data_IF_757592311856
#
_entry.id   IF_757592311856
#
_cell.length_a   1.000
_cell.length_b   1.000
_cell.length_c   1.000
_cell.angle_alpha   90.00
_cell.angle_beta   90.00
_cell.angle_gamma   90.00
#
_symmetry.space_group_name_H-M   'P 1'
#
loop_
_entity.id
_entity.type
_entity.pdbx_description
1 polymer ?
#
# COMPACT_ATOMS: atom_id res chain seq x y z
N UNK A 1 3.84 -15.77 -2.33
CA UNK A 1 4.72 -15.20 -1.06
C UNK A 1 3.85 -14.05 -0.77
N UNK A 2 3.60 -13.03 -1.92
CA UNK A 2 3.03 -11.62 -1.44
C UNK A 2 1.41 -11.95 -0.07
N UNK A 3 0.53 -12.98 -0.33
CA UNK A 3 -0.60 -13.06 0.14
C UNK A 3 -0.06 -13.46 1.61
N UNK A 4 0.93 -14.65 1.84
CA UNK A 4 1.94 -15.19 3.47
C UNK A 4 1.89 -14.05 3.68
N UNK A 5 3.07 -13.40 3.40
CA UNK A 5 3.95 -11.95 3.75
C UNK A 5 2.33 -11.28 4.70
N UNK A 6 1.41 -10.80 3.52
CA UNK A 6 0.48 -9.89 4.02
C UNK A 6 -0.03 -10.20 5.22
N UNK A 7 -0.27 -11.14 5.05
CA UNK A 7 -1.01 -12.36 5.93
C UNK A 7 -0.43 -12.15 7.70
N UNK A 8 0.97 -12.28 7.42
CA UNK A 8 1.92 -12.54 8.68
C UNK A 8 2.34 -11.10 9.34
N UNK A 9 2.46 -9.88 8.52
CA UNK A 9 2.34 -9.04 8.31
C UNK A 9 1.54 -7.96 9.00
N UNK A 10 -0.06 -8.12 8.43
CA UNK A 10 -1.19 -8.02 9.33
C UNK A 10 -1.08 -8.49 10.81
N UNK A 11 -1.06 -9.57 11.09
CA UNK A 11 -1.47 -10.62 12.50
C UNK A 11 -0.27 -9.88 13.38
N UNK A 12 0.72 -9.67 12.69
CA UNK A 12 2.06 -8.87 14.04
C UNK A 12 1.52 -7.17 14.02
N UNK A 13 1.27 -6.97 12.69
CA UNK A 13 0.81 -5.01 12.84
C UNK A 13 -0.30 -5.11 14.30
N UNK A 14 -1.46 -6.03 14.40
CA UNK A 14 -2.18 -6.37 15.47
C UNK A 14 -1.70 -6.54 17.03
N UNK A 15 -0.70 -7.40 16.85
CA UNK A 15 -0.25 -8.08 18.02
C UNK A 15 0.77 -6.69 18.99
N UNK A 16 1.47 -6.16 17.82
CA UNK A 16 1.96 -4.90 18.12
C UNK A 16 1.53 -3.44 18.45
N UNK A 17 0.21 -3.38 17.89
CA UNK A 17 -1.02 -2.60 18.57
C UNK A 17 -1.55 -3.20 20.04
N UNK A 18 -0.85 -4.20 20.47
CA UNK A 18 -1.50 -4.67 21.65
C UNK A 18 -2.93 -5.46 21.96
N UNK A 19 -3.80 -5.90 20.64
CA UNK A 19 -4.82 -6.43 20.61
C UNK A 19 -4.78 -8.12 20.31
N UNK A 20 -5.39 -9.00 21.34
CA UNK A 20 -5.46 -10.06 20.61
C UNK A 20 -6.82 -10.16 19.42
N UNK A 21 -6.33 -10.48 18.57
CA UNK A 21 -7.10 -11.29 17.41
C UNK A 21 -8.43 -12.01 17.53
N UNK A 22 -8.57 -13.00 18.59
CA UNK A 22 -9.03 -14.28 18.92
C UNK A 22 -10.34 -13.81 19.76
N UNK A 23 -10.05 -12.54 20.76
CA UNK A 23 -11.12 -12.08 21.80
C UNK A 23 -11.51 -10.73 20.68
N UNK A 24 -11.31 -10.48 20.04
CA UNK A 24 -11.32 -8.44 19.33
C UNK A 24 -12.74 -8.78 18.57
N UNK A 25 -13.67 -8.29 19.63
CA UNK A 25 -15.41 -8.00 19.03
C UNK A 25 -15.59 -7.05 17.51
N UNK A 26 -14.47 -6.31 17.57
CA UNK A 26 -15.07 -4.56 16.85
C UNK A 26 -14.82 -5.22 15.52
N UNK A 27 -15.63 -4.40 14.33
CA UNK A 27 -15.52 -4.55 12.97
C UNK A 27 -14.23 -3.91 12.61
N UNK A 28 -13.23 -5.03 12.02
CA UNK A 28 -11.86 -4.24 11.75
C UNK A 28 -11.93 -4.39 9.89
N UNK A 29 -11.84 -3.23 9.44
CA UNK A 29 -11.61 -3.12 8.27
C UNK A 29 -9.63 -3.56 7.78
N UNK A 30 -9.80 -3.80 6.53
CA UNK A 30 -7.87 -3.78 5.67
C UNK A 30 -8.63 -3.03 4.11
N UNK A 31 -7.49 -1.94 4.18
CA UNK A 31 -7.11 -1.61 3.33
C UNK A 31 -5.80 -2.01 2.71
N UNK A 32 -5.61 -2.97 1.61
CA UNK A 32 -4.11 -3.73 1.32
C UNK A 32 -4.03 -3.66 -0.15
N UNK A 33 -2.84 -3.28 -0.63
CA UNK A 33 -2.72 -3.55 -2.13
C UNK A 33 -1.36 -4.55 -2.71
N UNK A 34 -1.15 -5.00 -3.73
CA UNK A 34 0.00 -5.81 -3.90
C UNK A 34 -0.06 -5.81 -5.63
N UNK A 35 1.32 -6.02 -5.94
CA UNK A 35 1.34 -5.64 -7.66
C UNK A 35 1.22 -7.20 -8.14
N UNK A 36 -0.03 -7.34 -9.09
CA UNK A 36 0.29 -8.33 -10.23
C UNK A 36 1.61 -9.02 -10.25
N UNK A 37 1.77 -10.17 -10.00
CA UNK A 37 2.98 -11.12 -9.64
C UNK A 37 2.90 -11.85 -11.10
N UNK A 38 3.72 -11.67 -12.59
CA UNK A 38 3.18 -12.53 -13.81
C UNK A 38 3.79 -13.64 -13.31
N UNK A 39 4.93 -14.02 -12.81
CA UNK A 39 5.77 -15.06 -13.07
C UNK A 39 5.21 -15.96 -12.25
N UNK A 40 4.72 -15.69 -10.79
CA UNK A 40 3.80 -16.48 -10.13
C UNK A 40 1.77 -17.25 -10.91
N UNK A 41 1.45 -16.28 -11.43
CA UNK A 41 0.67 -16.42 -12.31
C UNK A 41 0.71 -17.48 -13.58
N UNK A 42 1.98 -17.17 -14.00
CA UNK A 42 2.39 -17.96 -15.21
C UNK A 42 2.82 -19.49 -14.84
N UNK A 43 3.73 -19.42 -13.47
CA UNK A 43 4.48 -20.50 -13.06
C UNK A 43 2.84 -21.38 -12.14
N UNK A 44 1.70 -21.04 -11.85
CA UNK A 44 0.53 -21.52 -11.34
C UNK A 44 -0.18 -22.14 -12.28
N UNK A 45 -0.03 -21.46 -13.26
CA UNK A 45 -0.97 -22.01 -14.69
C UNK A 45 0.17 -23.01 -15.41
N UNK A 46 1.13 -23.25 -15.70
CA UNK A 46 1.86 -24.21 -16.20
C UNK A 46 1.92 -24.96 -15.60
N UNK A 47 2.29 -24.92 -14.32
CA UNK A 47 2.88 -26.18 -12.95
C UNK A 47 1.93 -27.10 -12.60
N UNK A 48 0.29 -26.17 -12.23
CA UNK A 48 -1.10 -26.93 -11.46
C UNK A 48 -1.42 -27.50 -12.72
N UNK A 49 -1.69 -28.86 -12.55
CA UNK A 49 -2.13 -29.67 -13.41
C UNK A 49 -3.32 -30.23 -13.22
N UNK A 50 -3.59 -29.79 -11.86
CA UNK A 50 -5.15 -29.81 -11.07
C UNK A 50 -5.18 -30.62 -9.86
N UNK A 51 -3.86 -31.86 -9.76
CA UNK A 51 -3.71 -32.77 -9.00
C UNK A 51 -3.73 -32.24 -7.47
N UNK A 52 -2.93 -31.26 -7.30
CA UNK A 52 -3.02 -30.82 -5.36
C UNK A 52 -3.38 -29.77 -5.17
N UNK A 53 -3.99 -28.57 -6.23
CA UNK A 53 -4.80 -27.88 -5.81
C UNK A 53 -6.16 -27.70 -7.35
N UNK A 54 -7.16 -27.68 -6.70
CA UNK A 54 -7.83 -27.29 -8.04
C UNK A 54 -7.43 -26.23 -9.07
N UNK A 55 -7.95 -25.92 -9.73
CA UNK A 55 -7.71 -24.53 -11.21
C UNK A 55 -7.71 -23.49 -10.81
N UNK A 56 -8.97 -23.28 -10.15
CA UNK A 56 -9.70 -22.36 -9.90
C UNK A 56 -9.27 -22.00 -8.03
N UNK A 57 -8.80 -22.55 -7.71
CA UNK A 57 -8.77 -21.83 -6.24
C UNK A 57 -7.12 -21.72 -6.29
N UNK A 58 -6.73 -22.30 -7.41
CA UNK A 58 -4.80 -22.35 -7.92
C UNK A 58 -4.52 -20.59 -8.44
N UNK A 59 -5.84 -20.38 -9.31
CA UNK A 59 -5.76 -18.65 -10.18
C UNK A 59 -5.95 -17.55 -9.02
N UNK A 60 -6.87 -18.34 -7.95
CA UNK A 60 -7.42 -17.04 -6.64
C UNK A 60 -6.06 -17.23 -6.03
N UNK A 61 -5.41 -17.83 -5.96
CA UNK A 61 -4.06 -18.01 -5.10
C UNK A 61 -2.80 -16.84 -5.86
N UNK A 62 -2.60 -17.31 -7.03
CA UNK A 62 -2.02 -16.54 -8.06
C UNK A 62 -2.48 -14.22 -8.33
N UNK A 63 -3.82 -14.45 -7.67
CA UNK A 63 -3.94 -12.78 -8.50
C UNK A 63 -4.23 -12.57 -6.87
N UNK A 64 -3.94 -11.25 -7.21
CA UNK A 64 -3.41 -10.13 -5.89
C UNK A 64 -4.80 -9.68 -5.41
N UNK A 65 -5.57 -9.68 -6.44
CA UNK A 65 -6.65 -9.06 -5.78
C UNK A 65 -7.64 -9.70 -4.89
N UNK A 66 -7.31 -10.87 -4.94
CA UNK A 66 -7.99 -11.93 -3.22
C UNK A 66 -7.10 -11.23 -2.41
N UNK A 67 -5.74 -10.90 -2.44
CA UNK A 67 -5.16 -10.79 -0.55
C UNK A 67 -5.78 -10.51 0.27
N UNK A 68 -6.46 -9.14 0.22
CA UNK A 68 -7.11 -8.17 1.31
C UNK A 68 -8.15 -9.33 1.56
N UNK A 69 -9.40 -9.57 0.54
CA UNK A 69 -10.11 -10.47 0.96
C UNK A 69 -10.07 -12.10 2.22
N UNK A 70 -8.81 -12.35 1.21
CA UNK A 70 -8.88 -13.80 2.11
C UNK A 70 -8.03 -13.48 3.23
N UNK A 71 -7.16 -12.45 3.47
CA UNK A 71 -6.78 -11.87 4.73
C UNK A 71 -7.60 -12.26 5.68
N UNK A 72 -8.55 -11.21 5.01
CA UNK A 72 -9.80 -10.75 5.96
C UNK A 72 -10.61 -12.10 6.15
N UNK A 73 -10.72 -13.13 5.51
CA UNK A 73 -11.41 -14.54 5.79
C UNK A 73 -11.00 -15.22 7.00
N UNK A 74 -9.37 -15.16 7.22
CA UNK A 74 -9.02 -16.26 7.59
C UNK A 74 -8.60 -15.35 9.05
N UNK A 75 -8.71 -14.05 9.37
CA UNK A 75 -8.90 -13.28 10.54
C UNK A 75 -9.94 -12.97 10.85
N UNK A 76 -11.57 -13.00 10.35
CA UNK A 76 -12.60 -13.01 10.43
C UNK A 76 -12.79 -11.66 10.84
N UNK A 77 -12.26 -10.64 9.59
CA UNK A 77 -12.50 -9.67 9.74
C UNK A 77 -13.64 -9.14 9.19
N UNK A 78 -14.95 -8.29 9.34
CA UNK A 78 -16.27 -8.15 9.11
C UNK A 78 -16.35 -6.40 9.10
N UNK A 79 -15.26 -5.73 8.63
CA UNK A 79 -15.80 -4.51 8.22
C UNK A 79 -14.84 -4.33 6.35
N UNK A 80 -15.10 -3.20 5.79
CA UNK A 80 -14.48 -3.30 4.78
C UNK A 80 -13.24 -4.16 4.65
N UNK A 81 -13.42 -4.81 3.08
CA UNK A 81 -12.10 -5.85 3.03
C UNK A 81 -11.61 -5.01 1.60
N UNK A 82 -10.91 -4.03 1.01
CA UNK A 82 -10.77 -3.65 -0.05
C UNK A 82 -9.15 -3.65 -0.88
N UNK A 83 -9.26 -4.26 -1.98
CA UNK A 83 -7.83 -4.34 -2.94
C UNK A 83 -7.88 -2.97 -3.52
N UNK A 84 -6.93 -2.04 -3.10
CA UNK A 84 -6.20 -0.89 -3.48
C UNK A 84 -5.22 -1.49 -4.70
N UNK A 85 -5.19 -0.61 -5.91
CA UNK A 85 -4.38 -0.66 -6.84
C UNK A 85 -4.30 0.44 -7.61
N UNK A 86 -3.20 1.25 -6.92
CA UNK A 86 -2.77 2.78 -8.01
C UNK A 86 -1.46 2.75 -8.09
N UNK A 87 -0.85 1.60 -8.27
CA UNK A 87 0.72 1.55 -8.93
C UNK A 87 1.88 1.94 -7.45
N UNK A 88 2.27 2.80 -7.70
CA UNK A 88 3.58 3.33 -6.89
C UNK A 88 2.87 3.82 -5.66
N UNK A 89 1.64 4.58 -5.20
CA UNK A 89 0.82 5.12 -4.77
C UNK A 89 -0.13 4.20 -3.73
N UNK A 90 -0.43 2.95 -3.99
CA UNK A 90 -1.01 1.77 -3.31
C UNK A 90 -1.08 2.09 -2.06
N UNK A 91 -0.31 2.15 -1.04
CA UNK A 91 0.16 1.68 -0.03
C UNK A 91 -0.73 2.95 0.68
N UNK A 92 -0.43 4.23 0.12
CA UNK A 92 -0.54 5.49 0.83
C UNK A 92 -2.21 5.85 0.51
N UNK A 93 -2.68 5.47 -0.48
CA UNK A 93 -3.74 5.29 -0.94
C UNK A 93 -4.85 4.56 -0.50
N UNK A 94 -3.95 3.34 0.49
CA UNK A 94 -4.93 2.29 1.09
C UNK A 94 -4.96 3.12 2.72
N UNK A 95 -3.77 3.86 3.12
CA UNK A 95 -3.93 4.42 4.26
C UNK A 95 -5.29 5.84 4.62
N UNK A 96 -5.39 6.22 3.48
CA UNK A 96 -6.70 7.35 3.30
C UNK A 96 -7.68 6.56 3.00
N UNK A 97 -8.02 5.76 2.31
CA UNK A 97 -9.16 4.67 2.66
C UNK A 97 -9.14 4.70 3.57
N UNK A 98 -8.67 3.52 4.34
CA UNK A 98 -9.18 3.30 5.81
C UNK A 98 -9.08 4.62 6.46
N UNK A 99 -8.47 5.73 6.36
CA UNK A 99 -9.09 6.66 7.62
C UNK A 99 -10.28 7.42 7.20
N UNK A 100 -10.55 7.40 5.91
CA UNK A 100 -12.37 7.92 6.11
C UNK A 100 -13.22 6.53 6.27
N UNK A 101 -12.66 5.54 6.02
CA UNK A 101 -13.67 3.89 6.69
C UNK A 101 -13.97 4.35 7.76
N UNK A 102 -12.94 4.91 8.68
CA UNK A 102 -12.12 5.01 10.20
C UNK A 102 -13.70 6.29 10.25
N UNK A 103 -13.92 7.53 9.78
CA UNK A 103 -14.09 8.44 9.78
C UNK A 103 -16.06 8.65 9.54
N UNK A 104 -16.17 7.50 8.50
CA UNK A 104 -17.88 7.19 8.43
C UNK A 104 -17.96 6.01 9.23
N UNK A 105 -17.32 5.82 10.31
CA UNK A 105 -17.74 4.68 10.93
C UNK A 105 -17.94 3.02 10.76
N UNK A 106 -17.66 2.78 9.58
CA UNK A 106 -17.82 1.27 8.43
C UNK A 106 -16.59 0.48 9.23
N UNK A 107 -15.76 1.05 10.18
CA UNK A 107 -14.96 0.15 10.61
C UNK A 107 -14.56 0.80 12.29
N UNK A 108 -14.47 0.15 13.34
CA UNK A 108 -13.53 0.61 14.93
C UNK A 108 -12.11 0.61 14.54
N UNK A 109 -11.74 -0.31 13.88
CA UNK A 109 -10.11 -1.28 13.48
C UNK A 109 -10.23 -0.55 12.06
N UNK A 110 -8.90 -0.21 11.24
CA UNK A 110 -8.72 -0.78 10.29
C UNK A 110 -7.23 -0.47 9.77
N UNK A 111 -6.88 -1.46 9.25
CA UNK A 111 -5.93 -2.13 9.08
C UNK A 111 -5.24 -1.50 7.41
N UNK A 112 -4.51 -1.02 7.10
CA UNK A 112 -4.21 -0.20 5.81
C UNK A 112 -2.11 -0.43 5.36
N UNK A 113 -2.20 -0.79 4.28
CA UNK A 113 -1.04 -1.08 4.01
C UNK A 113 -0.63 -1.71 2.29
N UNK A 114 0.54 -2.44 1.97
CA UNK A 114 1.06 -3.14 0.64
C UNK A 114 2.54 -4.31 1.13
N UNK A 115 1.68 -4.34 -0.20
CA UNK A 115 3.13 -5.84 0.10
C UNK A 115 3.51 -5.74 -1.83
N UNK A 116 4.81 -5.95 -1.91
CA UNK A 116 5.53 -6.25 -3.14
C UNK A 116 6.95 -6.77 -3.00
N UNK A 117 6.19 -8.52 -3.75
CA UNK A 117 7.46 -9.30 -3.68
C UNK A 117 7.12 -10.07 -4.67
N UNK A 118 9.08 -10.73 -5.17
CA UNK A 118 8.41 -11.68 -6.33
C UNK A 118 8.24 -11.51 -7.68
N UNK A 119 8.44 -10.11 -7.88
CA UNK A 119 8.54 -9.23 -9.36
C UNK A 119 9.50 -8.85 -10.10
N UNK A 120 10.60 -9.26 -9.67
CA UNK A 120 11.67 -9.55 -10.29
C UNK A 120 11.83 -10.08 -11.68
N UNK A 121 12.36 -9.73 -13.16
CA UNK A 121 12.38 -10.41 -13.96
C UNK A 121 13.21 -11.12 -14.01
N UNK A 122 12.80 -12.57 -14.54
CA UNK A 122 14.04 -13.46 -14.57
C UNK A 122 15.60 -13.29 -15.38
N UNK A 123 15.36 -12.09 -16.06
CA UNK A 123 16.49 -11.48 -16.79
C UNK A 123 17.23 -10.38 -15.87
N UNK A 124 16.92 -10.44 -14.66
CA UNK A 124 17.72 -9.95 -13.72
C UNK A 124 17.68 -8.05 -13.85
N UNK A 125 18.40 -7.18 -13.37
CA UNK A 125 18.33 -5.52 -13.89
C UNK A 125 18.63 -5.70 -15.23
N UNK A 126 17.61 -4.82 -15.54
CA UNK A 126 17.83 -4.68 -17.33
C UNK A 126 17.22 -2.91 -17.52
N UNK A 127 18.55 -1.89 -17.63
CA UNK A 127 18.11 -0.69 -17.85
C UNK A 127 17.60 -0.54 -19.70
N UNK A 128 16.64 0.30 -19.57
CA UNK A 128 16.40 0.64 -21.08
C UNK A 128 16.14 2.03 -21.48
N UNK A 129 16.52 3.08 -22.27
CA UNK A 129 16.66 4.29 -22.21
C UNK A 129 15.32 4.65 -22.57
N UNK A 130 14.55 6.09 -21.68
CA UNK A 130 13.78 6.29 -21.89
C UNK A 130 12.28 5.25 -20.85
N UNK A 131 12.50 4.46 -20.21
CA UNK A 131 12.29 3.86 -19.05
C UNK A 131 12.23 4.54 -17.61
N UNK A 132 11.67 3.79 -16.84
CA UNK A 132 12.12 4.40 -14.90
C UNK A 132 13.05 3.93 -14.62
N UNK A 133 13.74 3.00 -15.29
CA UNK A 133 15.21 2.08 -14.37
C UNK A 133 16.04 2.92 -14.56
N UNK A 134 16.76 3.34 -13.37
CA UNK A 134 18.10 3.75 -13.53
C UNK A 134 19.41 3.38 -14.40
N UNK A 135 20.34 3.71 -14.73
CA UNK A 135 21.47 3.26 -16.05
C UNK A 135 22.15 2.59 -14.73
N UNK A 136 22.49 2.94 -13.09
CA UNK A 136 23.49 1.99 -13.06
C UNK A 136 22.90 1.43 -11.30
N UNK A 137 21.30 0.83 -11.54
CA UNK A 137 20.93 0.13 -10.18
C UNK A 137 20.93 1.05 -9.54
N UNK A 138 20.80 2.50 -8.98
CA UNK A 138 20.93 3.20 -7.75
C UNK A 138 19.59 3.91 -7.91
N UNK A 139 18.78 4.16 -7.38
CA UNK A 139 18.17 5.09 -6.90
C UNK A 139 18.64 6.42 -6.16
N UNK A 140 18.54 7.61 -6.69
CA UNK A 140 19.67 8.76 -6.00
C UNK A 140 18.91 10.05 -5.92
N UNK A 141 17.63 10.14 -5.38
CA UNK A 141 16.65 11.41 -5.40
C UNK A 141 17.50 12.99 -5.21
N UNK A 142 17.20 13.41 -5.81
CA UNK A 142 18.20 15.03 -5.87
C UNK A 142 19.33 15.00 -6.30
N UNK A 143 20.13 13.89 -6.44
CA UNK A 143 21.49 13.64 -7.60
C UNK A 143 21.27 14.39 -8.48
N UNK A 144 22.69 15.44 -8.73
CA UNK A 144 23.21 15.60 -10.45
C UNK A 144 23.20 14.80 -11.24
N UNK A 145 23.01 13.68 -10.97
CA UNK A 145 23.61 11.65 -11.40
C UNK A 145 22.33 11.18 -11.41
N UNK A 146 20.96 11.40 -10.94
CA UNK A 146 20.15 10.71 -10.86
C UNK A 146 19.72 10.41 -12.09
N UNK A 147 18.87 9.22 -12.35
CA UNK A 147 19.16 8.44 -14.35
C UNK A 147 17.77 7.33 -13.88
N UNK A 148 16.97 7.62 -12.56
CA UNK A 148 15.96 6.46 -12.82
C UNK A 148 15.63 6.09 -11.23
N UNK A 149 14.74 4.86 -11.26
CA UNK A 149 14.97 4.24 -10.01
C UNK A 149 15.20 3.03 -9.99
N UNK A 150 15.37 1.80 -8.81
CA UNK A 150 15.50 0.58 -8.38
C UNK A 150 14.25 -0.24 -7.97
N UNK A 151 14.10 -1.69 -8.33
CA UNK A 151 12.76 -2.13 -7.80
C UNK A 151 13.57 -2.39 -6.17
N UNK A 152 12.23 -2.44 -5.50
CA UNK A 152 12.02 -3.10 -4.27
C UNK A 152 11.39 -3.76 -3.47
N UNK A 153 11.44 -4.58 -2.55
CA UNK A 153 10.91 -5.85 -2.43
C UNK A 153 10.24 -5.29 -0.84
N UNK A 154 9.11 -5.27 -0.23
CA UNK A 154 8.35 -5.42 1.48
C UNK A 154 7.12 -5.55 1.22
N UNK A 155 6.84 -5.53 2.88
CA UNK A 155 5.26 -6.01 3.13
C UNK A 155 5.53 -4.92 4.48
N UNK A 156 4.31 -4.07 4.24
CA UNK A 156 4.33 -3.19 5.47
C UNK A 156 2.70 -2.53 5.58
N UNK A 157 2.29 -2.87 7.15
CA UNK A 157 0.73 -2.39 7.14
C UNK A 157 1.01 -1.43 8.27
N UNK A 158 -0.19 -0.58 8.50
CA UNK A 158 -0.65 0.19 9.89
C UNK A 158 -1.91 -0.24 10.56
N UNK A 159 -1.77 -0.01 11.50
CA UNK A 159 -3.16 -0.57 12.83
C UNK A 159 -3.56 1.09 12.70
N UNK A 160 -4.92 1.79 12.31
CA UNK A 160 -5.64 2.72 12.48
C UNK A 160 -6.92 2.72 13.13
N UNK A 161 -6.80 3.78 13.91
CA UNK A 161 -7.92 3.67 15.00
C UNK A 161 -8.35 5.63 15.07
N UNK A 162 -9.91 6.06 15.09
CA UNK A 162 -10.14 6.90 15.48
C UNK A 162 -9.18 7.40 16.90
N UNK A 163 -8.56 8.61 16.66
CA UNK A 163 -7.59 9.25 18.21
C UNK A 163 -8.74 9.35 19.59
N UNK A 164 -9.85 9.73 19.56
CA UNK A 164 -10.05 9.49 20.47
C UNK A 164 -10.73 8.19 21.31
N UNK A 165 -10.76 7.24 20.29
CA UNK A 165 -11.35 5.62 20.63
C UNK A 165 -9.57 5.10 20.90
N UNK A 166 -8.48 5.58 20.48
CA UNK A 166 -7.25 5.02 20.85
C UNK A 166 -6.92 5.24 21.96
N UNK A 167 -7.25 6.93 22.37
CA UNK A 167 -6.59 7.14 23.78
C UNK A 167 -8.18 6.59 25.13
N UNK A 168 -8.84 6.71 24.50
CA UNK A 168 -9.88 5.64 25.46
C UNK A 168 -9.62 4.13 25.25
N UNK A 169 -9.21 3.32 24.82
CA UNK A 169 -8.51 2.35 24.95
C UNK A 169 -6.78 1.84 25.49
N UNK A 170 -6.59 2.91 25.64
CA UNK A 170 -4.84 3.27 26.26
C UNK A 170 -3.95 2.61 25.23
N UNK A 171 -4.37 2.80 24.08
CA UNK A 171 -3.35 2.39 23.16
C UNK A 171 -1.81 3.33 23.03
N UNK A 172 -1.34 2.66 22.71
CA UNK A 172 0.43 3.36 22.34
C UNK A 172 -0.24 3.77 20.78
N UNK A 173 0.06 5.40 20.55
CA UNK A 173 0.28 6.02 19.76
C UNK A 173 1.51 6.56 18.67
N UNK A 174 1.68 5.87 17.82
CA UNK A 174 2.90 6.28 17.42
C UNK A 174 3.06 7.79 16.27
N UNK A 175 1.92 7.90 15.98
CA UNK A 175 2.18 9.07 15.29
C UNK A 175 0.48 9.25 14.92
N UNK A 176 -0.08 10.91 14.84
CA UNK A 176 -1.58 11.13 14.12
C UNK A 176 -1.62 11.43 12.90
N UNK A 177 -2.48 11.22 11.90
CA UNK A 177 -2.84 11.27 10.61
C UNK A 177 -3.71 12.47 10.49
N UNK A 178 -3.45 13.90 10.28
CA UNK A 178 -4.00 15.09 10.09
C UNK A 178 -4.72 15.38 9.32
N UNK A 179 -4.67 14.74 7.98
CA UNK A 179 -5.27 15.13 7.08
C UNK A 179 -4.14 14.39 5.56
N UNK A 180 -5.64 14.11 4.45
CA UNK A 180 -4.50 13.30 3.77
C UNK A 180 -5.36 13.94 2.24
N UNK A 181 -4.68 13.76 0.94
CA UNK A 181 -5.34 13.72 -0.05
C UNK A 181 -4.78 13.25 -1.05
N UNK A 182 -5.93 12.46 -1.94
CA UNK A 182 -5.23 11.85 -3.41
C UNK A 182 -6.08 12.27 -4.76
N UNK A 183 -5.55 12.80 -5.67
CA UNK A 183 -5.81 13.62 -7.01
C UNK A 183 -5.70 12.30 -8.31
N UNK A 184 -5.92 13.13 -9.42
CA UNK A 184 -5.13 12.15 -10.49
C UNK A 184 -4.91 13.43 -11.78
N UNK A 185 -3.63 13.64 -11.91
CA UNK A 185 -2.78 14.59 -12.82
C UNK A 185 -4.05 15.01 -13.72
N UNK A 186 -4.38 14.41 -14.46
CA UNK A 186 -5.75 14.28 -16.07
C UNK A 186 -4.72 14.52 -17.07
N UNK A 187 -4.83 15.02 -17.77
CA UNK A 187 -4.29 14.78 -19.10
C UNK A 187 -3.40 16.66 -19.20
N UNK A 188 -3.33 17.29 -17.99
CA UNK A 188 -2.40 18.37 -18.45
C UNK A 188 -0.77 18.26 -18.19
N UNK A 189 -0.42 17.27 -18.64
CA UNK A 189 1.02 16.78 -18.61
C UNK A 189 1.72 16.45 -19.99
N UNK A 190 2.99 16.09 -19.95
CA UNK A 190 3.70 16.43 -21.25
C UNK A 190 3.71 14.78 -21.97
N UNK A 191 3.06 13.37 -21.25
CA UNK A 191 2.83 12.48 -22.14
C UNK A 191 2.07 11.72 -20.22
N UNK A 192 1.50 10.27 -20.61
CA UNK A 192 1.02 9.34 -20.25
C UNK A 192 1.46 9.21 -18.78
N UNK A 193 2.63 8.82 -18.64
CA UNK A 193 3.92 8.60 -17.25
C UNK A 193 4.19 9.99 -16.65
N UNK A 194 4.19 11.13 -17.60
CA UNK A 194 4.70 12.27 -16.71
C UNK A 194 4.30 12.41 -15.24
N UNK A 195 4.66 13.45 -14.32
CA UNK A 195 4.02 14.05 -12.95
C UNK A 195 3.28 15.11 -13.53
N UNK A 196 2.47 15.55 -13.03
CA UNK A 196 1.90 16.98 -13.35
C UNK A 196 2.50 17.59 -12.23
N UNK A 197 3.17 19.15 -11.85
CA UNK A 197 3.48 20.00 -11.36
C UNK A 197 2.35 20.59 -10.46
N UNK A 198 1.07 20.64 -11.32
CA UNK A 198 -0.15 21.47 -10.50
C UNK A 198 -0.95 20.29 -10.01
N UNK A 199 -0.87 19.06 -10.66
CA UNK A 199 -1.57 18.22 -9.81
C UNK A 199 -0.72 17.44 -8.33
N UNK A 200 0.31 17.45 -8.22
CA UNK A 200 1.03 17.54 -7.01
C UNK A 200 0.75 18.53 -5.96
N UNK A 201 0.90 19.67 -6.40
CA UNK A 201 0.93 21.02 -5.99
C UNK A 201 -1.06 21.22 -4.67
N UNK A 202 -2.27 21.01 -6.61
CA UNK A 202 -3.17 20.36 -5.42
C UNK A 202 -3.14 19.14 -4.47
N UNK A 203 -2.88 18.41 -4.67
CA UNK A 203 -2.89 17.27 -3.74
C UNK A 203 -2.52 17.50 -2.39
N UNK A 204 -0.84 18.08 -2.26
CA UNK A 204 -0.30 18.88 -1.07
C UNK A 204 -1.14 19.83 -0.56
N UNK A 205 -1.73 20.92 -1.02
CA UNK A 205 -2.44 21.99 -0.59
C UNK A 205 -3.96 21.31 0.10
N UNK A 206 -4.19 20.50 -0.91
CA UNK A 206 -5.62 19.84 -0.28
C UNK A 206 -5.30 19.22 0.87
N UNK A 207 -4.47 18.82 0.85
CA UNK A 207 -3.88 17.89 2.28
C UNK A 207 -3.65 18.35 3.73
N UNK A 208 -2.98 19.54 3.64
CA UNK A 208 -2.58 20.69 4.33
C UNK A 208 -3.48 21.48 5.05
N UNK A 209 -4.88 21.63 3.90
CA UNK A 209 -6.08 22.61 4.32
C UNK A 209 -6.40 21.66 5.30
N UNK A 210 -6.62 20.04 4.67
CA UNK A 210 -7.30 19.66 5.76
C UNK A 210 -6.46 19.20 6.80
N UNK A 211 -5.86 18.76 7.31
CA UNK A 211 -4.88 18.91 8.42
C UNK A 211 -4.51 20.10 9.07
N UNK A 212 -5.18 21.57 8.79
CA UNK A 212 -5.08 22.74 9.50
C UNK A 212 -3.81 23.05 10.04
N UNK A 213 -3.06 22.68 9.31
CA UNK A 213 -1.60 23.28 10.02
C UNK A 213 -0.88 24.25 8.86
N UNK A 214 -0.08 25.13 9.67
CA UNK A 214 0.43 26.32 8.92
C UNK A 214 1.73 25.46 8.54
N UNK A 215 2.11 25.72 6.89
CA UNK A 215 3.29 25.15 6.19
C UNK A 215 4.80 25.10 7.07
N UNK A 216 5.21 26.27 8.18
CA UNK A 216 5.90 26.44 8.69
C UNK A 216 6.20 25.39 9.88
N UNK A 217 4.95 24.65 10.29
CA UNK A 217 5.19 23.60 11.19
C UNK A 217 5.69 22.52 10.63
N UNK A 218 6.07 22.08 9.39
CA UNK A 218 6.61 20.98 9.17
C UNK A 218 8.00 21.33 8.98
N UNK A 219 8.24 20.47 9.64
CA UNK A 219 10.05 20.74 9.72
C UNK A 219 10.27 18.81 8.80
N UNK A 220 10.09 18.14 8.19
CA UNK A 220 10.20 16.99 7.29
C UNK A 220 9.84 16.65 5.96
N UNK A 221 9.39 16.34 5.28
CA UNK A 221 9.19 15.93 3.82
C UNK A 221 9.54 14.31 3.34
N UNK A 222 9.03 13.39 3.52
CA UNK A 222 9.18 12.21 2.52
C UNK A 222 8.64 12.36 1.56
N UNK A 223 9.33 12.65 0.20
CA UNK A 223 9.40 12.81 -0.95
C UNK A 223 9.19 11.49 -1.52
N UNK A 224 8.40 11.56 -2.72
CA UNK A 224 7.96 10.25 -3.61
C UNK A 224 9.81 9.42 -3.84
N UNK A 225 10.49 11.00 -4.09
CA UNK A 225 12.30 10.35 -4.17
C UNK A 225 12.67 9.61 -5.76
N UNK A 226 11.83 9.59 -6.73
CA UNK A 226 12.32 8.41 -7.82
C UNK A 226 13.63 8.73 -8.18
N UNK A 227 14.56 9.36 -8.25
CA UNK A 227 15.99 9.72 -8.69
C UNK A 227 15.55 9.32 -10.03
N UNK A 228 15.05 10.62 -11.01
CA UNK A 228 14.26 11.00 -12.18
C UNK A 228 14.83 12.41 -12.20
#
# INVERSE_FOLDING_TARGET
PQERLLLECVWAAFEDAGYDLTQFKKKVGLFAGGALNMNWMNYVTLVNDGSSVDKFTASQLADSRFISSRTSFLLNFRGPSIHVDSACSTSLVAIQRATMSLLFQECNVALAGGVLVGNESVSGYFYEEGMIKSRDGHCRPFDVGATGTVGGEGVGVVVLKRLKDAMKDGDHIHAIIKGGSVNNDGYQKVGYTAPSISGQLEAIIKAQKMARVPSESISYIETHGTGT
#
